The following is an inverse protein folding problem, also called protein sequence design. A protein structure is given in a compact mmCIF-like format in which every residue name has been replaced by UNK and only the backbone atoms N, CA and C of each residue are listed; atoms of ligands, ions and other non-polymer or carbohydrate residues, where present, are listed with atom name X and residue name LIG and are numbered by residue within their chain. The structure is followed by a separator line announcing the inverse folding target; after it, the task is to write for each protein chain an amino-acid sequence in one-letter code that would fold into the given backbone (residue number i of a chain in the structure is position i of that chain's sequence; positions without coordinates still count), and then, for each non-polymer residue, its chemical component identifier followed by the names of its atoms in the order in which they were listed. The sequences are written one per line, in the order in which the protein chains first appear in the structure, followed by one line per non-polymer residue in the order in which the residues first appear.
data_IF_529720788197
#
_entry.id   IF_529720788197
#
_cell.length_a   1.000
_cell.length_b   1.000
_cell.length_c   1.000
_cell.angle_alpha   90.00
_cell.angle_beta   90.00
_cell.angle_gamma   90.00
#
_symmetry.space_group_name_H-M   'P 1'
#
loop_
_entity.id
_entity.type
_entity.pdbx_description
1 polymer ?
#
# COMPACT_ATOMS: atom_id res chain seq x y z
N UNK A 1 -10.17 -10.46 -10.34
CA UNK A 1 -8.74 -10.08 -10.85
C UNK A 1 -7.52 -9.66 -10.15
N UNK A 2 -6.55 -9.93 -10.71
CA UNK A 2 -5.65 -9.77 -9.57
C UNK A 2 -4.68 -8.46 -9.76
N UNK A 3 -4.47 -7.87 -8.43
CA UNK A 3 -3.75 -6.63 -8.14
C UNK A 3 -2.66 -6.61 -7.66
N UNK A 4 -1.32 -5.97 -8.15
CA UNK A 4 0.35 -6.21 -7.13
C UNK A 4 -0.09 -5.08 -6.01
N UNK A 5 0.05 -5.36 -5.14
CA UNK A 5 0.24 -4.47 -3.93
C UNK A 5 1.46 -4.12 -3.89
N UNK A 6 1.61 -2.83 -3.67
CA UNK A 6 3.55 -2.33 -3.77
C UNK A 6 3.46 -1.56 -1.98
N UNK A 7 3.85 -1.96 -1.34
CA UNK A 7 4.16 -0.88 0.06
C UNK A 7 5.21 -1.02 0.28
N UNK A 8 5.32 0.78 0.45
CA UNK A 8 6.85 1.02 1.43
C UNK A 8 6.51 2.01 2.16
N UNK A 9 7.38 1.67 3.15
CA UNK A 9 7.47 2.41 4.64
C UNK A 9 8.12 3.91 4.42
N UNK A 10 7.17 4.66 4.96
CA UNK A 10 7.78 5.83 5.01
C UNK A 10 8.74 6.02 6.52
N UNK A 11 9.70 6.61 5.86
CA UNK A 11 10.51 6.96 7.21
C UNK A 11 10.51 7.88 7.73
N UNK A 12 10.19 7.86 9.19
CA UNK A 12 10.27 9.21 10.12
C UNK A 12 11.40 9.90 9.87
N UNK A 13 11.88 10.72 10.45
CA UNK A 13 12.73 11.79 10.01
C UNK A 13 14.06 11.45 10.42
N UNK A 14 13.79 10.76 11.44
CA UNK A 14 15.38 9.65 12.07
C UNK A 14 15.71 8.62 11.66
N UNK A 15 14.83 8.45 10.18
CA UNK A 15 15.88 6.90 9.36
C UNK A 15 16.26 7.56 8.68
N UNK A 16 17.47 7.66 8.67
CA UNK A 16 18.61 8.48 7.91
C UNK A 16 19.07 6.88 7.06
N UNK A 17 18.17 6.41 6.33
CA UNK A 17 18.78 4.83 6.12
C UNK A 17 18.44 5.05 4.81
N UNK A 18 18.96 4.72 3.58
CA UNK A 18 19.28 5.57 2.36
C UNK A 18 18.30 4.08 1.24
N UNK A 19 18.51 2.86 2.16
CA UNK A 19 17.90 1.84 1.81
C UNK A 19 16.60 1.70 1.59
N UNK A 20 16.51 2.29 -0.27
CA UNK A 20 14.97 2.15 -0.52
C UNK A 20 14.64 1.07 -0.70
N UNK A 21 14.71 0.26 -1.24
CA UNK A 21 14.38 -1.15 -1.24
C UNK A 21 14.05 -2.00 -0.87
N UNK A 22 14.72 -1.84 0.60
CA UNK A 22 14.76 -2.89 1.55
C UNK A 22 12.96 -1.78 1.99
N UNK A 23 12.44 -1.43 2.06
CA UNK A 23 10.83 -1.24 2.51
C UNK A 23 9.98 -1.43 1.62
N UNK A 24 10.11 -1.77 0.42
CA UNK A 24 9.23 -1.92 -0.79
C UNK A 24 9.03 -3.67 -0.84
N UNK A 25 7.86 -4.31 -0.19
CA UNK A 25 7.21 -5.14 -0.49
C UNK A 25 6.15 -5.32 -1.68
N UNK A 26 6.07 -6.40 -2.35
CA UNK A 26 5.00 -6.73 -2.76
C UNK A 26 3.91 -7.87 -2.93
N UNK A 27 2.91 -8.06 -3.29
CA UNK A 27 1.72 -8.65 -2.80
C UNK A 27 1.17 -8.74 -3.90
N UNK A 28 0.25 -10.32 -4.31
CA UNK A 28 -0.92 -10.15 -5.56
C UNK A 28 -2.19 -10.56 -4.44
N UNK A 29 -3.01 -10.16 -4.92
CA UNK A 29 -4.39 -10.25 -3.69
C UNK A 29 -5.18 -10.49 -4.99
N UNK A 30 -6.28 -11.02 -5.08
CA UNK A 30 -7.34 -11.44 -5.95
C UNK A 30 -8.22 -10.34 -5.22
N UNK A 31 -8.95 -9.43 -6.04
CA UNK A 31 -10.16 -8.70 -5.66
C UNK A 31 -11.01 -8.33 -7.04
N UNK A 32 -12.44 -7.69 -6.59
CA UNK A 32 -12.87 -7.40 -7.52
C UNK A 32 -12.78 -5.61 -8.05
N UNK A 33 -11.91 -4.97 -7.10
CA UNK A 33 -11.54 -3.74 -7.73
C UNK A 33 -9.91 -3.24 -6.43
N UNK A 34 -9.78 -2.46 -6.73
CA UNK A 34 -8.72 -1.71 -6.17
C UNK A 34 -8.92 -1.47 -5.03
N UNK A 35 -10.00 -0.79 -4.52
CA UNK A 35 -10.04 -0.56 -3.33
C UNK A 35 -10.48 -1.85 -2.20
N UNK A 36 -10.74 -2.90 -2.72
CA UNK A 36 -11.12 -4.42 -2.67
C UNK A 36 -9.56 -4.66 -2.51
N UNK A 37 -9.17 -4.49 -3.37
CA UNK A 37 -7.70 -5.17 -3.14
C UNK A 37 -6.83 -4.53 -1.62
N UNK A 38 -6.93 -3.37 -1.32
CA UNK A 38 -6.77 -2.54 -0.45
C UNK A 38 -7.25 -2.80 0.95
N UNK A 39 -8.41 -2.86 0.73
CA UNK A 39 -8.92 -3.62 2.13
C UNK A 39 -8.78 -5.11 2.45
N UNK A 40 -8.70 -5.55 1.94
CA UNK A 40 -7.67 -7.10 1.70
C UNK A 40 -6.69 -6.97 1.88
N UNK A 41 -5.80 -5.86 1.95
CA UNK A 41 -4.26 -5.42 2.05
C UNK A 41 -4.24 -5.26 3.46
N UNK A 42 -5.30 -4.50 3.89
CA UNK A 42 -5.30 -3.86 5.10
C UNK A 42 -5.48 -5.00 6.61
N UNK A 43 -6.25 -5.74 5.99
CA UNK A 43 -7.38 -6.73 6.71
C UNK A 43 -6.16 -7.86 7.15
N UNK A 44 -5.12 -8.46 5.97
CA UNK A 44 -4.34 -9.02 6.58
C UNK A 44 -3.14 -8.43 7.29
N UNK A 45 -3.00 -7.49 6.88
CA UNK A 45 -1.49 -7.01 8.17
C UNK A 45 -2.15 -6.53 9.10
N UNK A 46 -3.07 -6.12 9.20
CA UNK A 46 -3.46 -5.96 10.83
C UNK A 46 -3.32 -4.20 11.15
N UNK A 47 -3.40 -3.79 9.78
CA UNK A 47 -3.30 -2.57 9.45
C UNK A 47 -4.46 -1.58 10.02
N UNK A 48 -4.41 -0.02 9.57
CA UNK A 48 -5.49 0.73 9.74
C UNK A 48 -5.72 1.48 8.21
N UNK A 49 -6.13 1.75 7.30
CA UNK A 49 -6.48 2.79 6.44
C UNK A 49 -6.84 3.95 6.65
N UNK A 50 -5.21 4.96 6.50
CA UNK A 50 -5.80 6.64 6.47
C UNK A 50 -6.46 6.93 5.55
N UNK A 51 -5.72 6.94 4.55
CA UNK A 51 -6.40 7.41 3.26
C UNK A 51 -6.43 7.00 1.90
N UNK A 52 -7.16 6.83 1.15
CA UNK A 52 -7.02 6.33 -0.37
C UNK A 52 -7.27 7.46 -1.32
N UNK A 53 -6.60 7.31 -2.29
CA UNK A 53 -6.67 8.21 -3.44
C UNK A 53 -6.73 7.24 -4.70
N UNK A 54 -7.62 7.53 -5.32
CA UNK A 54 -8.16 6.94 -6.70
C UNK A 54 -7.83 7.77 -7.25
N UNK A 55 -6.87 8.12 -8.27
CA UNK A 55 -6.69 9.09 -9.84
C UNK A 55 -8.33 8.92 -10.82
N UNK A 56 -8.12 10.11 -11.15
CA UNK A 56 -9.82 9.98 -11.99
C UNK A 56 -9.59 8.83 -13.80
N UNK A 57 -8.80 8.70 -13.78
CA UNK A 57 -8.28 7.73 -14.55
C UNK A 57 -7.80 6.39 -13.63
N UNK A 58 -7.82 6.17 -12.67
CA UNK A 58 -7.84 4.91 -12.21
C UNK A 58 -7.04 3.79 -12.96
N UNK A 59 -5.59 4.29 -13.20
CA UNK A 59 -4.58 3.24 -13.70
C UNK A 59 -4.52 2.57 -12.21
N UNK A 60 -3.90 3.19 -11.22
CA UNK A 60 -3.49 3.02 -9.82
C UNK A 60 -4.36 4.12 -8.94
N UNK A 61 -4.29 3.00 -7.77
CA UNK A 61 -4.69 3.64 -6.48
C UNK A 61 -3.90 3.79 -5.86
N UNK A 62 -3.70 5.03 -4.60
CA UNK A 62 -2.96 4.89 -3.84
C UNK A 62 -3.32 5.23 -2.21
N UNK A 63 -2.67 4.49 -1.12
CA UNK A 63 -3.55 4.43 -0.14
C UNK A 63 -2.27 5.06 0.98
N UNK A 64 -2.55 5.50 2.23
CA UNK A 64 -1.53 5.44 3.74
C UNK A 64 -2.06 4.50 4.17
N UNK A 65 -1.31 3.55 4.47
CA UNK A 65 -1.50 2.74 5.61
C UNK A 65 -0.65 2.89 7.06
N UNK A 66 -1.37 2.92 8.25
CA UNK A 66 -0.46 2.69 9.47
C UNK A 66 -0.57 2.06 9.81
N UNK A 67 0.34 0.72 10.41
CA UNK A 67 0.39 -0.34 11.10
C UNK A 67 1.96 -0.05 12.37
N UNK A 68 1.02 0.23 13.50
CA UNK A 68 1.86 0.27 14.40
C UNK A 68 2.02 1.75 14.80
N UNK A 69 3.80 2.01 14.78
CA UNK A 69 3.82 2.96 14.53
C UNK A 69 4.50 3.78 13.40
N UNK A 70 4.57 2.64 12.43
CA UNK A 70 4.91 2.86 11.26
C UNK A 70 4.34 3.35 9.61
N UNK A 71 3.82 3.90 8.95
CA UNK A 71 3.22 4.41 8.18
C UNK A 71 3.75 3.68 6.87
N UNK A 72 2.89 3.68 5.98
CA UNK A 72 3.32 2.76 4.73
C UNK A 72 2.42 4.00 3.40
N UNK A 73 3.27 3.75 2.54
CA UNK A 73 2.71 3.97 1.08
C UNK A 73 2.63 2.92 0.31
N UNK A 74 1.29 2.92 0.00
CA UNK A 74 0.68 1.28 -0.39
C UNK A 74 -0.02 1.88 -2.41
N UNK A 75 0.63 1.22 -3.04
CA UNK A 75 0.74 1.61 -4.48
C UNK A 75 -0.49 -0.12 -4.62
N UNK A 76 -1.55 0.36 -5.66
CA UNK A 76 -2.53 -0.70 -6.14
C UNK A 76 -2.35 -0.49 -7.98
N UNK A 77 -2.35 -1.75 -8.43
CA UNK A 77 -2.66 -2.06 -9.63
C UNK A 77 -2.68 -2.94 -10.13
N UNK A 78 -2.95 -2.94 -11.72
CA UNK A 78 -3.54 -4.34 -11.98
C UNK A 78 -2.01 -5.36 -12.26
N UNK A 79 -2.05 -6.32 -12.12
CA UNK A 79 -1.01 -7.25 -11.98
C UNK A 79 -0.95 -7.89 -13.96
#
# INVERSE_FOLDING_TARGET
MQYTIESRQLTNEYSHSPSFDAGIKQTLIEAGSPHDAIGEFVRRNDSELVSLHSPARGQESIATVRKNDSVYLVRVYEA
#
